data_IF_386827828648
#
_entry.id   IF_386827828648
#
_cell.length_a   1.000
_cell.length_b   1.000
_cell.length_c   1.000
_cell.angle_alpha   90.00
_cell.angle_beta   90.00
_cell.angle_gamma   90.00
#
_symmetry.space_group_name_H-M   'P 1'
#
loop_
_entity.id
_entity.type
_entity.pdbx_description
1 polymer ?
#
# COMPACT_ATOMS: atom_id res chain seq x y z
N UNK A 1 10.90 56.61 -1.45
CA UNK A 1 10.30 57.22 -2.11
C UNK A 1 11.10 57.75 -3.32
N UNK A 2 12.13 57.08 -3.88
CA UNK A 2 13.06 57.19 -5.32
C UNK A 2 12.46 56.38 -6.56
N UNK A 3 12.04 55.45 -6.33
CA UNK A 3 11.78 54.38 -7.47
C UNK A 3 10.54 54.39 -7.67
N UNK A 4 9.24 55.38 -7.70
CA UNK A 4 7.99 56.03 -7.75
C UNK A 4 8.50 56.82 -9.33
N UNK A 5 8.74 57.83 -9.04
CA UNK A 5 9.01 58.49 -10.38
C UNK A 5 9.37 58.32 -12.00
N UNK A 6 10.76 56.82 -11.80
CA UNK A 6 11.32 56.54 -12.65
C UNK A 6 10.13 55.42 -13.58
N UNK A 7 8.96 54.76 -13.22
CA UNK A 7 8.06 53.95 -13.67
C UNK A 7 6.75 54.94 -14.51
N UNK A 8 6.95 56.02 -14.24
CA UNK A 8 5.86 56.73 -14.59
C UNK A 8 5.80 57.61 -15.96
N UNK A 9 7.23 57.65 -16.20
CA UNK A 9 7.85 58.22 -17.64
C UNK A 9 8.01 56.60 -18.65
N UNK A 10 8.14 55.58 -18.19
CA UNK A 10 7.98 54.46 -18.97
C UNK A 10 6.12 54.35 -19.29
N UNK A 11 5.42 54.45 -18.60
CA UNK A 11 4.00 54.07 -19.05
C UNK A 11 3.76 54.86 -20.17
N UNK A 12 3.62 56.22 -19.89
CA UNK A 12 3.38 57.40 -21.29
C UNK A 12 4.09 56.85 -22.46
N UNK A 13 5.37 55.76 -22.50
CA UNK A 13 6.00 56.03 -23.79
C UNK A 13 5.28 54.58 -24.48
N UNK A 14 4.59 53.90 -23.93
CA UNK A 14 4.18 52.12 -24.48
C UNK A 14 3.02 52.17 -24.86
N UNK A 15 1.98 52.85 -24.36
CA UNK A 15 0.68 53.15 -24.59
C UNK A 15 0.06 51.63 -24.25
N UNK A 16 0.05 51.28 -23.22
CA UNK A 16 -0.25 49.74 -22.50
C UNK A 16 -2.25 50.24 -22.06
N UNK A 17 -2.90 49.27 -22.34
CA UNK A 17 -4.48 49.37 -21.50
C UNK A 17 -4.42 48.97 -20.20
N UNK A 18 -5.50 50.00 -19.50
CA UNK A 18 -5.96 49.37 -18.14
C UNK A 18 -5.65 47.89 -17.49
N UNK A 19 -6.39 47.31 -18.56
CA UNK A 19 -6.18 45.49 -18.17
C UNK A 19 -4.75 44.95 -17.74
N UNK A 20 -3.61 45.47 -18.99
CA UNK A 20 -2.49 45.13 -18.71
C UNK A 20 -1.59 45.26 -17.43
N UNK A 21 -1.85 46.57 -17.05
CA UNK A 21 -0.89 47.17 -15.74
C UNK A 21 -1.28 46.28 -14.64
N UNK A 22 -3.04 46.00 -14.77
CA UNK A 22 -3.85 45.24 -13.58
C UNK A 22 -2.89 43.69 -13.46
N UNK A 23 -2.40 43.32 -14.81
CA UNK A 23 -1.83 41.81 -14.61
C UNK A 23 -0.82 41.63 -14.35
N UNK A 24 0.34 42.89 -14.53
CA UNK A 24 1.09 43.30 -14.39
C UNK A 24 1.56 43.50 -12.84
N UNK A 25 0.76 44.38 -12.04
CA UNK A 25 0.52 44.57 -10.90
C UNK A 25 0.77 43.09 -9.96
N UNK A 26 -0.58 42.54 -10.55
CA UNK A 26 -0.95 41.19 -9.87
C UNK A 26 0.24 39.66 -9.57
N UNK A 27 1.11 40.24 -11.00
CA UNK A 27 2.18 39.16 -10.83
C UNK A 27 3.29 39.60 -9.93
N UNK A 28 3.71 40.80 -10.13
CA UNK A 28 4.50 41.30 -9.19
C UNK A 28 4.21 41.02 -7.62
N UNK A 29 2.74 41.12 -6.78
CA UNK A 29 2.55 41.07 -5.52
C UNK A 29 2.58 39.51 -5.47
N UNK A 30 2.05 38.54 -6.32
CA UNK A 30 2.54 37.16 -6.19
C UNK A 30 3.94 36.73 -6.19
N UNK A 31 5.09 37.58 -6.54
CA UNK A 31 5.82 36.85 -5.95
C UNK A 31 6.50 37.93 -5.20
N UNK A 32 5.72 38.53 -4.29
CA UNK A 32 6.63 39.43 -2.97
C UNK A 32 5.94 38.42 -1.72
N UNK A 33 5.02 37.41 -1.95
CA UNK A 33 4.55 37.03 -0.69
C UNK A 33 4.47 35.02 -0.74
N UNK A 34 6.30 35.54 -1.11
CA UNK A 34 6.80 33.88 -0.56
C UNK A 34 7.71 34.09 0.79
N UNK A 35 7.29 33.20 2.01
CA UNK A 35 8.04 33.44 2.79
C UNK A 35 9.49 32.68 2.80
N UNK A 36 10.50 33.77 3.61
CA UNK A 36 11.71 33.80 3.09
C UNK A 36 11.96 32.53 4.51
N UNK A 37 12.18 30.88 3.26
CA UNK A 37 12.82 29.89 4.21
C UNK A 37 14.60 29.84 3.93
N UNK A 38 15.27 30.90 4.36
CA UNK A 38 16.72 30.69 4.67
C UNK A 38 16.64 29.81 6.31
N UNK A 39 17.29 28.49 6.18
CA UNK A 39 17.79 27.63 6.48
C UNK A 39 17.51 26.14 6.69
N UNK A 40 17.82 25.78 5.46
CA UNK A 40 17.55 24.29 5.10
C UNK A 40 19.24 24.04 3.87
N UNK A 41 19.90 24.72 3.76
CA UNK A 41 20.67 24.28 3.49
C UNK A 41 22.15 24.11 3.47
N UNK A 42 22.63 24.11 4.99
CA UNK A 42 23.81 24.70 5.50
C UNK A 42 24.16 23.10 6.35
N UNK A 43 22.79 21.96 6.37
CA UNK A 43 22.93 20.63 6.95
C UNK A 43 23.29 19.69 5.68
N UNK A 44 22.50 19.99 4.95
CA UNK A 44 22.83 19.31 3.46
C UNK A 44 23.87 19.36 2.71
N UNK A 45 24.92 20.24 3.12
CA UNK A 45 26.67 19.89 2.51
C UNK A 45 27.28 19.04 3.52
N UNK A 46 27.07 19.11 4.72
CA UNK A 46 27.70 18.34 5.75
C UNK A 46 27.19 16.80 6.08
N UNK A 47 26.19 16.52 5.14
CA UNK A 47 25.70 15.22 5.14
C UNK A 47 26.08 14.84 3.61
N UNK A 48 26.18 15.08 3.39
CA UNK A 48 26.78 14.59 1.85
C UNK A 48 27.87 14.06 1.61
N UNK A 49 29.30 14.49 2.34
CA UNK A 49 30.26 14.10 2.10
C UNK A 49 30.32 12.96 3.29
N UNK A 50 29.46 12.83 4.06
CA UNK A 50 29.57 11.03 5.58
C UNK A 50 29.02 10.60 4.51
N UNK A 51 27.99 10.42 3.72
CA UNK A 51 27.42 9.27 3.20
C UNK A 51 27.84 8.79 1.75
N UNK A 52 29.01 9.17 1.29
CA UNK A 52 29.74 8.07 0.45
C UNK A 52 30.23 7.15 1.04
N UNK A 53 30.05 6.80 2.51
CA UNK A 53 31.15 5.69 3.07
C UNK A 53 29.34 4.58 3.62
N UNK A 54 28.49 4.42 3.30
CA UNK A 54 27.51 3.49 3.75
C UNK A 54 26.18 3.39 2.87
N UNK A 55 26.41 2.73 1.71
CA UNK A 55 25.39 2.01 0.67
C UNK A 55 26.09 0.74 0.61
N UNK A 56 25.41 -0.12 2.27
CA UNK A 56 25.14 -1.36 2.15
C UNK A 56 24.28 -1.92 1.62
N UNK A 57 23.99 -2.08 0.71
CA UNK A 57 22.67 -2.48 -0.71
C UNK A 57 22.81 -3.95 0.29
N UNK A 58 21.31 -4.48 1.11
CA UNK A 58 21.53 -5.62 1.17
C UNK A 58 21.49 -7.00 -0.39
N UNK A 59 22.43 -7.40 -1.16
CA UNK A 59 22.32 -7.82 -1.26
C UNK A 59 21.79 -9.25 -0.84
N UNK A 60 20.94 -9.70 -0.80
CA UNK A 60 20.32 -10.82 -0.10
C UNK A 60 20.00 -11.89 -1.54
N UNK A 61 20.61 -11.73 -2.70
CA UNK A 61 20.69 -12.86 -3.14
C UNK A 61 22.47 -12.97 -2.93
N UNK A 62 22.97 -13.83 -2.02
CA UNK A 62 24.56 -14.04 -2.10
C UNK A 62 24.33 -15.46 -3.95
N UNK A 63 25.11 -14.13 -4.97
CA UNK A 63 25.85 -15.28 -5.71
C UNK A 63 26.24 -16.13 -5.07
N UNK A 64 25.47 -18.03 -4.92
CA UNK A 64 26.00 -18.69 -4.84
C UNK A 64 27.26 -18.93 -5.95
N UNK A 65 28.19 -18.13 -5.90
CA UNK A 65 30.00 -18.25 -6.44
C UNK A 65 29.74 -19.87 -6.71
N UNK A 66 29.53 -20.26 -8.09
CA UNK A 66 29.99 -21.29 -8.00
C UNK A 66 29.71 -22.62 -6.94
N UNK A 67 29.20 -23.45 -6.64
CA UNK A 67 29.45 -24.78 -5.98
C UNK A 67 30.20 -25.39 -6.90
N UNK A 68 31.56 -25.63 -6.77
CA UNK A 68 32.46 -25.66 -7.76
C UNK A 68 32.43 -27.13 -7.87
N UNK A 69 31.42 -27.85 -8.56
CA UNK A 69 31.37 -29.21 -8.78
C UNK A 69 32.09 -29.22 -9.99
N UNK A 70 33.41 -29.89 -9.17
CA UNK A 70 34.63 -30.51 -10.46
C UNK A 70 34.16 -30.21 -11.81
N UNK A 71 34.68 -29.26 -12.86
CA UNK A 71 35.04 -29.41 -13.65
C UNK A 71 35.74 -30.68 -14.00
N UNK A 72 35.24 -31.53 -14.28
CA UNK A 72 36.06 -33.19 -14.31
C UNK A 72 36.05 -33.30 -15.81
N UNK A 73 37.10 -32.81 -15.66
CA UNK A 73 38.33 -32.73 -16.82
C UNK A 73 39.34 -33.29 -16.88
N UNK A 74 39.63 -35.15 -17.17
CA UNK A 74 40.98 -35.93 -16.51
C UNK A 74 41.87 -35.23 -18.09
N UNK A 75 43.00 -34.54 -17.42
CA UNK A 75 43.97 -34.01 -18.24
C UNK A 75 44.68 -35.18 -17.91
N UNK A 76 44.36 -36.25 -19.08
CA UNK A 76 45.56 -37.31 -19.19
C UNK A 76 46.93 -37.09 -20.05
N UNK A 77 48.17 -36.19 -19.11
CA UNK A 77 49.39 -36.30 -19.98
C UNK A 77 49.60 -37.67 -20.54
N UNK A 78 49.59 -37.34 -22.05
CA UNK A 78 50.09 -38.91 -22.53
C UNK A 78 50.36 -37.78 -23.91
N UNK A 79 51.79 -38.00 -24.09
CA UNK A 79 52.00 -38.02 -25.48
C UNK A 79 51.51 -39.03 -26.36
N UNK A 80 51.12 -38.50 -27.82
CA UNK A 80 50.50 -39.21 -28.40
C UNK A 80 48.80 -39.85 -28.09
N UNK A 81 48.22 -39.25 -27.55
CA UNK A 81 46.50 -38.90 -27.86
C UNK A 81 45.95 -38.02 -29.10
N UNK A 82 45.33 -38.32 -29.60
CA UNK A 82 44.58 -37.99 -30.96
C UNK A 82 43.39 -36.62 -29.69
N UNK A 83 43.74 -36.00 -30.18
CA UNK A 83 43.30 -34.24 -28.59
C UNK A 83 41.78 -34.75 -28.90
N UNK A 84 41.00 -35.27 -27.80
CA UNK A 84 39.95 -35.98 -27.84
C UNK A 84 39.39 -34.45 -27.16
N UNK A 85 38.26 -33.77 -28.12
CA UNK A 85 37.96 -32.22 -28.02
C UNK A 85 36.87 -32.32 -26.72
N UNK A 86 37.58 -30.75 -25.71
CA UNK A 86 37.37 -30.72 -24.39
C UNK A 86 35.47 -30.58 -25.16
N UNK A 87 34.49 -31.33 -24.44
CA UNK A 87 33.16 -31.38 -24.29
C UNK A 87 32.69 -30.28 -23.37
N UNK A 88 32.39 -28.91 -23.40
CA UNK A 88 31.55 -28.29 -22.65
C UNK A 88 30.08 -28.54 -22.49
N UNK A 89 29.64 -29.10 -20.97
CA UNK A 89 28.69 -28.79 -20.91
C UNK A 89 27.72 -28.68 -19.19
N UNK A 90 26.18 -28.40 -19.60
CA UNK A 90 25.85 -27.88 -18.24
C UNK A 90 24.25 -28.72 -18.11
N UNK A 91 23.88 -28.88 -16.92
CA UNK A 91 23.26 -29.82 -16.58
C UNK A 91 22.76 -29.37 -15.55
N UNK A 92 20.98 -29.52 -15.26
CA UNK A 92 20.05 -29.32 -14.21
C UNK A 92 19.48 -30.41 -14.00
N UNK A 93 19.86 -30.97 -12.75
CA UNK A 93 19.42 -32.45 -12.62
C UNK A 93 19.54 -33.63 -13.82
N UNK A 94 18.45 -34.30 -14.34
CA UNK A 94 19.41 -35.39 -15.70
C UNK A 94 19.37 -34.45 -16.81
N UNK A 95 18.94 -33.37 -17.17
CA UNK A 95 18.83 -33.14 -18.51
C UNK A 95 19.96 -31.51 -18.66
N UNK A 96 20.52 -32.18 -19.76
CA UNK A 96 22.22 -31.45 -19.35
C UNK A 96 21.92 -30.74 -21.56
N UNK A 97 22.81 -30.07 -21.31
CA UNK A 97 23.24 -29.31 -22.74
C UNK A 97 24.73 -29.21 -23.43
N UNK A 98 25.20 -29.56 -24.46
CA UNK A 98 26.55 -29.33 -24.92
C UNK A 98 27.17 -28.37 -25.20
N UNK A 99 28.16 -27.80 -25.63
CA UNK A 99 28.40 -26.13 -25.75
C UNK A 99 29.60 -26.51 -26.74
N UNK A 100 30.18 -25.76 -27.96
CA UNK A 100 30.62 -25.99 -28.90
C UNK A 100 32.20 -25.04 -28.16
N UNK A 101 31.71 -23.66 -27.39
CA UNK A 101 32.74 -23.53 -26.68
C UNK A 101 32.75 -22.63 -25.62
N UNK A 102 33.30 -21.84 -24.63
CA UNK A 102 33.41 -21.11 -23.63
C UNK A 102 32.10 -20.21 -23.67
N UNK A 103 32.13 -19.39 -24.76
CA UNK A 103 31.12 -17.99 -25.31
C UNK A 103 29.93 -18.69 -25.36
N UNK A 104 29.26 -20.28 -25.87
CA UNK A 104 27.99 -20.36 -26.01
C UNK A 104 27.40 -20.44 -24.59
N UNK A 105 28.87 -20.75 -23.67
CA UNK A 105 27.80 -21.58 -22.32
C UNK A 105 27.80 -20.07 -21.57
N UNK A 106 28.22 -18.67 -21.79
CA UNK A 106 28.11 -17.47 -21.16
C UNK A 106 27.00 -17.79 -21.08
N UNK A 107 26.10 -17.25 -19.99
CA UNK A 107 24.39 -16.82 -18.90
C UNK A 107 23.64 -17.93 -18.75
N UNK A 108 24.46 -19.33 -19.38
CA UNK A 108 23.77 -20.36 -19.12
C UNK A 108 23.32 -21.01 -17.91
N UNK A 109 22.21 -21.06 -17.40
CA UNK A 109 21.45 -21.43 -16.03
C UNK A 109 20.37 -22.19 -15.78
N UNK A 110 20.03 -22.76 -14.71
CA UNK A 110 18.95 -24.10 -14.55
C UNK A 110 17.56 -23.14 -14.33
N UNK A 111 16.74 -23.07 -15.44
CA UNK A 111 15.47 -23.13 -15.41
C UNK A 111 14.43 -24.23 -15.15
N UNK A 112 13.98 -24.04 -13.69
CA UNK A 112 13.65 -25.42 -13.49
C UNK A 112 14.61 -26.72 -13.73
N UNK A 113 14.66 -27.93 -14.45
CA UNK A 113 15.19 -28.82 -14.80
C UNK A 113 16.00 -28.90 -16.12
N UNK A 114 15.86 -27.63 -16.77
CA UNK A 114 16.73 -27.37 -18.24
C UNK A 114 17.31 -26.13 -17.94
N UNK A 115 18.58 -26.36 -18.27
CA UNK A 115 19.96 -25.53 -18.39
C UNK A 115 19.35 -25.15 -20.10
N UNK A 116 19.39 -23.49 -19.84
CA UNK A 116 19.29 -22.15 -20.55
C UNK A 116 19.72 -21.07 -20.56
N UNK A 117 20.27 -20.63 -21.78
CA UNK A 117 20.77 -19.07 -21.75
C UNK A 117 19.84 -18.30 -21.49
N UNK A 118 20.21 -17.66 -20.19
CA UNK A 118 19.48 -16.45 -19.56
C UNK A 118 19.62 -14.82 -20.19
N UNK A 119 20.85 -14.79 -21.76
CA UNK A 119 20.63 -13.50 -22.45
C UNK A 119 19.74 -13.85 -23.72
N UNK A 120 19.43 -14.96 -23.77
CA UNK A 120 18.34 -15.68 -24.81
C UNK A 120 16.93 -15.78 -24.42
N UNK A 121 16.90 -16.16 -23.14
CA UNK A 121 16.22 -16.66 -22.81
C UNK A 121 15.33 -15.65 -21.21
N UNK A 122 14.42 -16.09 -20.70
CA UNK A 122 13.91 -15.51 -19.39
C UNK A 122 12.99 -16.84 -18.38
N UNK A 123 13.83 -16.73 -17.14
CA UNK A 123 12.86 -18.12 -16.57
C UNK A 123 11.72 -17.78 -15.83
N UNK A 124 11.26 -17.71 -15.77
CA UNK A 124 9.95 -17.02 -14.91
C UNK A 124 9.33 -18.76 -13.94
N UNK A 125 8.94 -18.36 -12.86
CA UNK A 125 8.95 -19.97 -11.89
C UNK A 125 9.36 -21.30 -12.55
N UNK A 126 10.27 -21.92 -13.03
CA UNK A 126 10.56 -22.61 -13.81
C UNK A 126 10.61 -22.89 -15.04
N UNK A 127 9.62 -22.05 -15.54
CA UNK A 127 9.57 -22.22 -17.22
C UNK A 127 10.01 -21.42 -17.86
N UNK A 128 10.33 -21.74 -18.44
CA UNK A 128 11.77 -20.74 -19.76
C UNK A 128 10.59 -20.39 -20.77
N UNK A 129 11.21 -18.99 -21.18
CA UNK A 129 10.26 -18.09 -22.18
C UNK A 129 11.44 -17.41 -23.08
N UNK A 130 11.30 -17.09 -24.54
CA UNK A 130 11.93 -16.18 -25.15
C UNK A 130 11.58 -14.84 -24.63
N UNK A 131 13.12 -14.39 -24.45
CA UNK A 131 13.66 -12.95 -24.22
C UNK A 131 13.12 -11.54 -24.59
N UNK A 132 12.83 -12.08 -25.95
CA UNK A 132 11.98 -10.98 -26.93
C UNK A 132 11.17 -11.48 -27.76
N UNK A 133 9.97 -11.03 -28.35
CA UNK A 133 8.78 -11.60 -28.93
C UNK A 133 8.46 -10.21 -30.18
N UNK A 134 9.29 -10.34 -31.26
CA UNK A 134 9.21 -9.52 -32.20
C UNK A 134 9.99 -8.13 -31.29
N UNK A 135 9.63 -7.01 -31.86
CA UNK A 135 10.52 -5.76 -30.94
C UNK A 135 10.28 -5.65 -29.60
N UNK A 136 9.25 -6.12 -28.67
CA UNK A 136 9.81 -6.48 -26.92
C UNK A 136 10.45 -7.37 -26.77
N UNK A 137 11.09 -6.80 -25.88
CA UNK A 137 12.13 -7.48 -24.54
C UNK A 137 11.36 -7.56 -23.37
N UNK A 138 11.29 -8.76 -23.01
CA UNK A 138 11.22 -9.45 -21.53
C UNK A 138 11.81 -9.28 -20.38
N UNK A 139 12.08 -7.94 -19.53
CA UNK A 139 13.57 -8.34 -18.97
C UNK A 139 13.19 -8.69 -17.18
N UNK A 140 11.79 -9.09 -17.09
CA UNK A 140 11.12 -9.01 -15.61
C UNK A 140 10.14 -10.41 -15.61
N UNK A 141 9.49 -11.14 -14.80
CA UNK A 141 8.29 -11.92 -14.49
C UNK A 141 7.65 -11.41 -13.36
N UNK A 142 6.25 -11.71 -13.75
CA UNK A 142 5.14 -11.61 -13.07
C UNK A 142 4.63 -12.80 -12.93
N UNK A 143 4.62 -13.54 -11.76
CA UNK A 143 4.76 -15.11 -11.60
C UNK A 143 5.08 -15.82 -12.69
N UNK A 144 4.54 -16.75 -13.39
CA UNK A 144 5.24 -17.45 -14.55
C UNK A 144 5.18 -16.82 -15.94
N UNK A 145 4.76 -15.63 -15.93
CA UNK A 145 4.23 -14.61 -17.45
C UNK A 145 5.59 -14.08 -17.44
N UNK A 146 6.40 -14.06 -18.58
CA UNK A 146 7.25 -12.81 -18.90
C UNK A 146 6.67 -11.42 -19.05
N UNK A 147 7.25 -9.94 -18.56
CA UNK A 147 6.39 -8.84 -18.57
C UNK A 147 7.71 -7.78 -19.33
N UNK A 148 7.38 -6.70 -20.46
CA UNK A 148 8.25 -6.00 -20.62
C UNK A 148 8.03 -4.67 -19.44
N UNK A 149 8.85 -3.65 -19.95
CA UNK A 149 8.93 -2.03 -19.23
C UNK A 149 7.90 -1.44 -19.63
N UNK A 150 7.27 -1.67 -20.52
CA UNK A 150 5.66 -0.85 -21.40
C UNK A 150 4.36 -1.87 -20.92
N UNK A 151 4.95 -2.21 -19.77
CA UNK A 151 3.72 -3.14 -19.36
C UNK A 151 3.28 -3.34 -17.97
N UNK A 152 2.59 -3.25 -16.97
CA UNK A 152 1.96 -3.41 -15.81
C UNK A 152 1.76 -4.88 -15.27
N UNK A 153 2.42 -5.29 -14.02
CA UNK A 153 2.38 -6.50 -13.35
C UNK A 153 1.32 -6.39 -12.27
N UNK A 154 -0.01 -6.80 -12.09
CA UNK A 154 -0.88 -7.03 -10.96
C UNK A 154 -0.86 -8.43 -10.42
N UNK A 155 -0.34 -8.86 -9.30
CA UNK A 155 -0.67 -10.37 -8.72
C UNK A 155 -0.74 -11.02 -9.77
N UNK A 156 0.17 -11.49 -10.68
CA UNK A 156 0.85 -12.02 -11.59
C UNK A 156 0.19 -12.08 -12.93
N UNK A 157 -0.95 -11.20 -12.88
CA UNK A 157 -1.37 -10.85 -14.32
C UNK A 157 -0.53 -9.96 -15.06
N UNK A 158 -0.02 -9.92 -16.30
CA UNK A 158 0.33 -8.51 -17.03
C UNK A 158 -0.54 -7.98 -17.54
N UNK A 159 -0.65 -6.27 -17.59
CA UNK A 159 -1.47 -5.60 -18.23
C UNK A 159 -0.77 -4.94 -19.29
N UNK A 160 -1.20 -4.02 -20.32
CA UNK A 160 -0.56 -3.33 -21.49
C UNK A 160 -0.81 -1.83 -20.79
N UNK A 161 0.32 -1.29 -20.85
CA UNK A 161 0.24 0.47 -20.55
C UNK A 161 1.46 0.64 -19.02
N UNK A 162 2.30 1.57 -19.47
CA UNK A 162 3.45 1.69 -18.19
C UNK A 162 2.46 2.38 -17.06
N UNK A 163 3.17 2.39 -16.23
CA UNK A 163 2.31 3.14 -14.83
C UNK A 163 0.91 3.13 -14.87
N UNK A 164 0.30 1.96 -14.87
CA UNK A 164 -0.78 1.60 -14.10
C UNK A 164 -0.73 1.03 -12.81
N UNK A 165 -1.77 1.46 -11.57
CA UNK A 165 -2.20 1.08 -10.73
C UNK A 165 -2.83 -0.18 -10.79
N UNK A 166 -2.20 -0.79 -9.58
CA UNK A 166 -3.15 -2.34 -9.06
C UNK A 166 -3.89 -2.31 -7.91
N UNK A 167 -4.96 -2.72 -8.65
CA UNK A 167 -5.82 -3.17 -7.17
C UNK A 167 -6.25 -4.27 -7.08
N UNK A 168 -6.09 -5.20 -6.36
CA UNK A 168 -5.78 -6.45 -6.05
C UNK A 168 -5.01 -7.04 -7.49
N UNK A 169 -5.99 -8.22 -8.41
CA UNK A 169 -4.93 -8.25 -9.54
C UNK A 169 -5.45 -7.56 -10.44
N UNK A 170 -5.95 -6.47 -10.75
CA UNK A 170 -6.55 -5.69 -11.81
C UNK A 170 -5.56 -4.28 -12.04
N UNK A 171 -5.59 -4.29 -13.43
CA UNK A 171 -4.66 -2.69 -13.79
C UNK A 171 -5.66 -1.54 -13.96
N UNK A 172 -5.29 -0.68 -13.42
CA UNK A 172 -6.05 0.30 -13.85
C UNK A 172 -5.48 1.96 -14.02
N UNK A 173 -5.83 2.83 -14.88
CA UNK A 173 -5.14 4.34 -14.81
C UNK A 173 -5.62 5.26 -13.26
N UNK A 174 -4.84 5.41 -12.33
CA UNK A 174 -4.75 6.15 -11.38
C UNK A 174 -5.50 7.58 -11.33
N UNK A 175 -5.38 8.27 -12.99
CA UNK A 175 -5.87 9.18 -13.33
C UNK A 175 -7.53 9.36 -13.50
N UNK A 176 -8.15 7.96 -13.77
CA UNK A 176 -9.39 7.66 -14.43
C UNK A 176 -10.33 8.07 -13.03
N UNK A 177 -11.08 9.65 -13.46
CA UNK A 177 -11.57 9.75 -12.22
C UNK A 177 -13.26 9.35 -12.14
N UNK A 178 -13.19 7.96 -12.87
CA UNK A 178 -13.93 6.93 -12.70
C UNK A 178 -14.13 5.70 -12.50
N UNK A 179 -12.82 5.55 -12.17
CA UNK A 179 -12.28 4.16 -11.06
C UNK A 179 -11.93 4.36 -9.54
N UNK A 180 -11.94 3.19 -9.00
CA UNK A 180 -11.73 3.96 -7.39
C UNK A 180 -11.44 2.15 -7.13
N UNK A 181 -10.47 1.91 -6.62
CA UNK A 181 -9.93 0.77 -5.53
C UNK A 181 -10.36 0.79 -4.16
N UNK A 182 -10.99 -0.19 -3.91
CA UNK A 182 -11.77 0.02 -2.36
C UNK A 182 -11.69 -1.88 -1.68
N UNK A 183 -9.71 -2.00 -0.95
CA UNK A 183 -9.84 -2.66 -0.23
C UNK A 183 -9.38 -4.38 -1.92
N UNK A 184 -8.78 -3.85 -2.33
CA UNK A 184 -8.36 -4.83 -3.84
C UNK A 184 -9.87 -5.13 -4.43
N UNK A 185 -10.50 -4.20 -4.70
CA UNK A 185 -11.58 -4.75 -5.43
C UNK A 185 -11.80 -3.23 -6.31
N UNK A 186 -11.86 -3.35 -7.58
CA UNK A 186 -11.70 -1.99 -8.71
C UNK A 186 -13.09 -1.96 -9.18
N UNK A 187 -13.69 -0.47 -9.04
CA UNK A 187 -14.84 -0.21 -9.26
C UNK A 187 -14.79 0.94 -10.05
N UNK A 188 -16.21 0.41 -11.45
CA UNK A 188 -16.56 1.64 -12.09
C UNK A 188 -17.63 2.60 -11.22
N UNK A 189 -17.17 4.12 -10.89
CA UNK A 189 -18.13 5.02 -10.05
C UNK A 189 -19.47 5.09 -11.00
N UNK A 190 -21.09 4.83 -10.18
CA UNK A 190 -21.96 4.73 -10.68
C UNK A 190 -22.30 6.98 -11.11
N UNK A 191 -22.71 7.00 -12.26
CA UNK A 191 -23.10 8.20 -12.39
C UNK A 191 -24.16 9.10 -11.84
N UNK A 192 -24.88 8.46 -10.84
CA UNK A 192 -25.63 8.89 -9.59
C UNK A 192 -25.08 9.26 -8.59
N UNK A 193 -23.18 8.62 -8.28
CA UNK A 193 -22.92 9.04 -7.26
C UNK A 193 -22.39 10.56 -7.10
N UNK A 194 -22.82 11.07 -6.13
CA UNK A 194 -22.31 12.77 -6.05
C UNK A 194 -20.89 12.87 -5.08
N UNK A 195 -20.70 12.12 -4.37
CA UNK A 195 -19.59 11.63 -3.79
C UNK A 195 -18.78 10.03 -3.29
N UNK A 196 -18.20 9.66 -4.05
CA UNK A 196 -17.94 7.93 -3.90
C UNK A 196 -16.69 7.99 -2.66
N UNK A 197 -17.23 7.04 -1.76
CA UNK A 197 -15.75 6.66 -0.97
C UNK A 197 -15.89 4.62 -0.87
N UNK A 198 -14.96 4.42 -0.03
CA UNK A 198 -14.83 3.24 0.33
C UNK A 198 -15.59 2.53 1.45
N UNK A 199 -16.29 1.47 2.39
CA UNK A 199 -16.01 1.17 3.29
C UNK A 199 -15.94 0.16 3.20
N UNK A 200 -14.66 -0.42 4.09
CA UNK A 200 -13.59 -1.75 3.32
C UNK A 200 -13.43 -2.13 1.79
N UNK A 201 -13.89 -3.10 1.50
CA UNK A 201 -13.75 -3.67 -0.10
C UNK A 201 -15.09 -2.83 -1.02
N UNK A 202 -16.29 -2.25 -0.07
CA UNK A 202 -17.47 -1.68 -1.09
C UNK A 202 -17.42 -0.45 -1.26
N UNK A 203 -18.16 0.23 -2.38
CA UNK A 203 -18.78 1.55 -2.92
C UNK A 203 -19.49 1.72 -2.09
N UNK A 204 -19.36 3.22 -1.89
CA UNK A 204 -21.24 3.50 -1.46
C UNK A 204 -20.89 5.34 -1.72
N UNK A 205 -22.14 5.65 -1.55
CA UNK A 205 -22.71 7.15 -2.09
C UNK A 205 -22.58 8.10 -0.91
N UNK A 206 -21.45 8.84 -0.34
CA UNK A 206 -20.89 9.07 1.53
C UNK A 206 -21.85 10.88 1.55
N UNK A 207 -22.42 11.21 0.41
CA UNK A 207 -22.97 12.88 0.35
C UNK A 207 -24.09 12.70 0.72
N UNK A 208 -24.75 11.71 0.13
CA UNK A 208 -26.22 11.80 -0.27
C UNK A 208 -27.51 11.83 1.32
N UNK A 209 -26.32 11.27 2.23
CA UNK A 209 -27.25 11.16 3.74
C UNK A 209 -28.23 9.98 3.98
N UNK A 210 -28.10 9.31 2.62
CA UNK A 210 -29.00 7.78 2.84
C UNK A 210 -27.99 6.86 3.78
N UNK A 211 -26.87 6.75 3.65
CA UNK A 211 -25.79 5.81 3.98
C UNK A 211 -24.44 5.97 4.67
N UNK A 212 -23.92 5.31 5.51
CA UNK A 212 -22.73 5.50 6.48
C UNK A 212 -21.90 4.29 6.27
N UNK A 213 -20.71 4.33 6.84
CA UNK A 213 -19.86 3.14 6.65
C UNK A 213 -19.80 3.10 7.87
N UNK A 214 -20.04 1.99 8.89
CA UNK A 214 -19.50 1.53 10.16
C UNK A 214 -18.71 0.06 10.06
N UNK A 215 -16.98 0.39 10.37
CA UNK A 215 -15.85 -0.59 10.31
C UNK A 215 -16.31 -1.05 8.59
N UNK A 216 -16.64 -1.85 7.91
CA UNK A 216 -16.47 -2.45 6.89
C UNK A 216 -17.91 -3.14 6.26
N UNK A 217 -18.96 -2.17 6.81
CA UNK A 217 -20.12 -2.60 6.40
C UNK A 217 -20.68 -1.08 5.93
N UNK A 218 -21.86 -1.01 5.12
CA UNK A 218 -22.51 0.34 5.12
C UNK A 218 -24.17 0.13 5.27
N UNK A 219 -24.71 1.03 5.98
CA UNK A 219 -25.59 0.94 6.73
C UNK A 219 -26.47 2.39 5.96
N UNK A 220 -27.99 1.96 5.87
CA UNK A 220 -28.82 3.22 5.77
C UNK A 220 -29.53 3.84 7.18
N UNK A 221 -28.91 5.01 6.99
CA UNK A 221 -29.74 5.98 8.07
C UNK A 221 -30.87 6.20 8.46
N UNK A 222 -31.49 5.38 7.49
CA UNK A 222 -32.91 5.17 8.11
C UNK A 222 -33.16 4.07 9.00
N UNK A 223 -32.71 3.51 9.33
CA UNK A 223 -32.63 2.53 9.99
C UNK A 223 -31.58 2.66 11.44
N UNK A 224 -30.68 3.11 11.47
CA UNK A 224 -29.38 3.76 11.95
C UNK A 224 -28.42 4.66 11.74
N UNK A 225 -28.48 5.62 13.19
CA UNK A 225 -27.48 6.67 12.64
C UNK A 225 -26.16 7.11 13.39
N UNK A 226 -25.60 5.98 14.10
CA UNK A 226 -24.42 5.46 14.96
C UNK A 226 -23.76 4.41 14.60
N UNK A 227 -22.19 4.46 14.85
CA UNK A 227 -21.86 3.29 14.60
C UNK A 227 -21.35 3.03 16.33
N UNK A 228 -21.42 1.66 16.30
CA UNK A 228 -21.09 1.03 17.74
C UNK A 228 -19.92 0.44 17.23
N UNK A 229 -18.44 0.56 18.02
CA UNK A 229 -17.08 -0.26 17.32
C UNK A 229 -16.58 -0.15 18.81
N UNK A 230 -15.99 -1.27 19.21
CA UNK A 230 -15.33 -1.52 20.68
C UNK A 230 -13.93 -2.25 20.12
N UNK A 231 -13.06 -1.59 20.43
CA UNK A 231 -11.62 -1.68 20.30
C UNK A 231 -10.91 -2.38 21.69
N UNK A 232 -11.61 -4.09 21.58
CA UNK A 232 -11.20 -4.82 22.89
C UNK A 232 -10.23 -5.73 22.82
N UNK A 233 -9.42 -5.69 21.74
CA UNK A 233 -8.02 -6.05 21.26
C UNK A 233 -8.03 -7.38 20.11
N UNK A 234 -8.77 -6.81 19.49
CA UNK A 234 -8.69 -7.20 18.06
C UNK A 234 -8.15 -6.66 17.29
N UNK A 235 -7.38 -7.17 15.81
CA UNK A 235 -6.95 -6.72 14.88
C UNK A 235 -8.73 -6.51 13.44
N UNK A 236 -9.69 -6.94 14.27
CA UNK A 236 -11.18 -7.25 13.68
C UNK A 236 -12.12 -6.14 13.77
N UNK A 237 -11.53 -5.24 14.49
CA UNK A 237 -12.35 -3.90 15.10
C UNK A 237 -13.42 -3.63 13.76
N UNK A 238 -13.05 -3.94 12.78
CA UNK A 238 -13.39 -2.80 11.56
C UNK A 238 -15.29 -3.63 10.95
N UNK A 239 -14.39 -5.64 11.00
CA UNK A 239 -15.30 -6.71 11.13
C UNK A 239 -16.91 -6.39 12.60
N UNK A 240 -16.07 -6.05 13.61
CA UNK A 240 -17.02 -6.29 14.84
C UNK A 240 -18.50 -4.66 14.68
N UNK A 241 -17.54 -3.90 14.12
CA UNK A 241 -18.36 -2.17 14.18
C UNK A 241 -20.26 -3.05 13.49
N UNK A 242 -21.14 -2.37 14.40
CA UNK A 242 -22.33 -2.29 14.09
C UNK A 242 -22.88 -0.86 13.87
N UNK A 243 -23.75 -0.51 13.06
CA UNK A 243 -25.09 0.61 13.09
C UNK A 243 -25.41 0.12 14.09
N UNK A 244 -26.17 1.44 14.44
CA UNK A 244 -27.61 1.32 15.67
C UNK A 244 -28.40 2.63 15.42
N UNK A 245 -28.97 2.27 16.39
CA UNK A 245 -30.40 3.93 16.35
C UNK A 245 -30.03 4.38 17.88
N UNK A 246 -29.62 5.21 17.45
CA UNK A 246 -29.11 5.91 19.37
C UNK A 246 -30.83 6.21 19.85
N UNK A 247 -31.79 6.18 19.63
CA UNK A 247 -33.24 6.58 19.98
C UNK A 247 -33.97 5.33 20.84
N UNK A 248 -33.08 4.14 19.82
CA UNK A 248 -33.48 2.57 20.38
C UNK A 248 -33.00 2.03 21.40
N UNK A 249 -31.30 2.07 20.94
CA UNK A 249 -30.22 1.55 21.38
C UNK A 249 -29.03 1.95 21.71
N UNK A 250 -28.54 1.35 22.36
CA UNK A 250 -27.06 1.73 23.21
C UNK A 250 -25.89 0.71 22.90
N UNK A 251 -24.53 1.65 22.44
CA UNK A 251 -23.49 0.79 22.43
C UNK A 251 -22.94 0.41 23.35
N UNK A 252 -22.41 -0.84 24.12
CA UNK A 252 -21.70 -1.39 25.29
C UNK A 252 -21.11 -2.06 24.82
N UNK A 253 -19.91 -2.30 24.08
CA UNK A 253 -19.25 -3.52 23.66
C UNK A 253 -20.66 -4.45 23.04
N UNK A 254 -20.82 -3.77 21.90
CA UNK A 254 -21.86 -4.25 20.91
C UNK A 254 -23.31 -3.36 21.11
N UNK A 255 -24.38 -3.88 20.60
CA UNK A 255 -25.42 -3.39 20.39
C UNK A 255 -26.31 -3.68 21.25
N UNK A 256 -27.24 -3.14 22.58
CA UNK A 256 -28.35 -3.18 23.17
C UNK A 256 -29.55 -2.60 23.05
N UNK A 257 -30.56 -2.63 23.51
CA UNK A 257 -32.18 -1.90 23.51
C UNK A 257 -31.98 -1.59 24.55
N UNK A 258 -32.10 -0.31 24.34
CA UNK A 258 -32.20 1.03 24.93
C UNK A 258 -34.09 0.40 26.62
N UNK A 259 -34.76 -0.18 25.95
CA UNK A 259 -35.40 -0.82 26.65
C UNK A 259 -35.12 -1.84 27.92
N UNK A 260 -33.92 -2.36 27.47
CA UNK A 260 -33.29 -3.25 28.62
C UNK A 260 -32.01 -2.20 29.47
N UNK A 261 -31.79 -1.43 28.62
CA UNK A 261 -30.12 -0.96 29.15
C UNK A 261 -29.73 0.71 28.58
N UNK A 262 -29.93 1.10 29.73
CA UNK A 262 -30.15 2.76 29.58
C UNK A 262 -28.69 3.40 29.80
N UNK A 263 -27.43 2.44 30.71
CA UNK A 263 -26.24 3.04 30.60
C UNK A 263 -25.24 1.55 30.24
N UNK A 264 -23.73 2.34 30.36
CA UNK A 264 -22.68 1.36 29.92
C UNK A 264 -21.74 1.48 31.47
N UNK A 265 -21.52 0.71 31.81
CA UNK A 265 -20.58 0.47 33.26
C UNK A 265 -18.95 0.19 32.83
N UNK A 266 -17.83 0.88 32.76
CA UNK A 266 -16.86 0.80 32.43
C UNK A 266 -16.00 -0.20 32.87
N UNK A 267 -15.55 -1.28 33.24
CA UNK A 267 -14.90 -2.23 34.22
C UNK A 267 -13.51 -2.49 34.01
N UNK A 268 -12.72 -2.40 34.31
CA UNK A 268 -11.12 -2.61 34.71
C UNK A 268 -10.91 -4.06 34.64
N UNK A 269 -9.89 -4.06 33.24
CA UNK A 269 -9.52 -5.90 33.35
C UNK A 269 -8.53 -5.70 34.29
N UNK A 270 -8.51 -6.65 35.84
CA UNK A 270 -7.69 -6.78 36.68
C UNK A 270 -6.87 -8.20 36.44
N UNK A 271 -7.30 -8.86 35.43
CA UNK A 271 -6.59 -9.91 35.20
C UNK A 271 -5.72 -10.31 34.90
N UNK A 272 -4.46 -9.32 34.73
CA UNK A 272 -3.76 -9.36 33.73
C UNK A 272 -2.40 -7.89 34.86
N UNK A 273 -0.93 -7.77 34.46
CA UNK A 273 -0.11 -7.47 34.92
C UNK A 273 -0.29 -5.87 33.69
N UNK A 274 -1.28 -4.85 34.38
CA UNK A 274 -0.84 -3.78 33.44
C UNK A 274 -2.00 -2.67 33.60
N UNK A 275 -2.54 -1.44 32.83
CA UNK A 275 -4.08 -0.85 33.15
C UNK A 275 -4.50 -1.13 31.59
N UNK A 276 -5.19 -2.86 31.48
CA UNK A 276 -6.01 -3.01 30.81
C UNK A 276 -7.30 -1.55 30.41
N UNK A 277 -7.89 -1.72 28.91
CA UNK A 277 -9.08 -0.32 28.57
C UNK A 277 -10.19 -1.08 29.35
N UNK A 278 -10.74 -0.23 29.89
CA UNK A 278 -12.16 -0.82 30.58
C UNK A 278 -13.04 -1.30 29.72
N UNK A 279 -13.80 -2.66 29.88
CA UNK A 279 -14.62 -2.91 28.96
C UNK A 279 -15.73 -2.29 29.25
N UNK A 280 -16.67 -1.76 28.62
CA UNK A 280 -18.17 -1.47 28.93
C UNK A 280 -19.32 -2.32 28.74
N UNK A 281 -19.62 -2.77 30.25
CA UNK A 281 -20.90 -3.56 30.06
C UNK A 281 -22.17 -3.23 29.98
N UNK A 282 -23.30 -3.29 29.39
CA UNK A 282 -24.40 -2.29 29.14
C UNK A 282 -25.07 -2.98 30.75
N UNK A 283 -25.71 -1.96 31.50
CA UNK A 283 -26.42 -2.21 32.90
C UNK A 283 -27.71 -1.11 32.80
N UNK A 284 -28.86 -1.38 33.43
CA UNK A 284 -29.87 -0.61 33.82
C UNK A 284 -30.00 -0.05 34.77
N UNK A 285 -29.50 1.05 35.23
CA UNK A 285 -29.21 2.40 36.32
C UNK A 285 -30.60 2.38 37.30
N UNK A 286 -31.80 2.25 36.91
CA UNK A 286 -32.64 1.64 37.77
C UNK A 286 -32.87 0.42 38.58
N UNK A 287 -32.04 -0.26 37.90
CA UNK A 287 -31.72 -2.03 38.62
C UNK A 287 -30.84 -2.09 38.92
N UNK A 288 -29.26 -1.40 38.74
CA UNK A 288 -28.32 -1.45 39.11
C UNK A 288 -27.43 -0.58 39.19
N UNK A 289 -26.35 -0.57 39.99
CA UNK A 289 -25.04 0.15 39.45
C UNK A 289 -23.77 -0.08 39.10
N UNK A 290 -23.13 0.92 38.62
CA UNK A 290 -21.88 0.59 38.40
C UNK A 290 -20.67 0.87 39.28
N UNK A 291 -19.94 0.22 39.35
CA UNK A 291 -18.50 0.44 40.39
C UNK A 291 -17.08 -0.30 39.53
N UNK A 292 -16.19 -0.07 40.34
CA UNK A 292 -15.12 -0.07 39.72
C UNK A 292 -14.82 -1.86 39.83
N UNK A 293 -15.78 -2.72 40.54
CA UNK A 293 -15.64 -4.18 40.61
C UNK A 293 -16.54 -4.36 39.64
N UNK A 294 -17.80 -3.94 38.86
CA UNK A 294 -18.65 -3.86 37.48
C UNK A 294 -19.72 -3.67 38.54
N UNK A 295 -20.88 -4.26 37.78
CA UNK A 295 -22.20 -4.54 37.66
C UNK A 295 -22.65 -4.77 38.69
N UNK A 296 -23.92 -4.49 39.74
CA UNK A 296 -24.52 -4.83 40.62
C UNK A 296 -25.98 -4.36 40.67
N UNK A 297 -26.95 -5.39 41.44
CA UNK A 297 -28.39 -4.97 42.16
C UNK A 297 -28.53 -3.57 43.26
N UNK A 298 -29.11 -3.02 42.95
CA UNK A 298 -29.63 -1.84 43.85
C UNK A 298 -30.34 -3.04 45.15
N UNK A 299 -30.30 -2.40 46.02
CA UNK A 299 -30.90 -3.02 47.04
C UNK A 299 -32.39 -2.32 47.09
N UNK A 300 -33.36 -3.42 46.87
CA UNK A 300 -34.99 -2.99 46.95
C UNK A 300 -35.11 -2.41 48.23
N UNK A 301 -34.29 -3.07 49.13
CA UNK A 301 -35.26 -1.99 50.81
C UNK A 301 -34.23 -0.87 51.01
N UNK A 302 -33.22 0.03 50.42
CA UNK A 302 -32.69 0.69 50.82
C UNK A 302 -32.43 1.75 49.40
N UNK A 303 -32.76 1.21 48.43
CA UNK A 303 -32.46 1.92 46.84
C UNK A 303 -30.75 2.15 46.99
N UNK A 304 -30.28 1.68 47.22
CA UNK A 304 -28.57 1.79 47.25
C UNK A 304 -28.22 0.78 46.89
N UNK A 305 -26.93 1.39 45.93
CA UNK A 305 -25.96 0.12 45.85
C UNK A 305 -25.65 -0.19 47.23
N UNK A 306 -25.65 -1.88 47.53
CA UNK A 306 -24.90 -2.05 48.55
C UNK A 306 -23.08 -1.98 48.59
N UNK A 307 -22.55 -1.25 49.43
CA UNK A 307 -21.18 -0.70 49.63
C UNK A 307 -20.53 -1.66 48.93
N UNK A 308 -19.57 -0.96 47.98
CA UNK A 308 -18.41 -0.78 47.64
C UNK A 308 -17.25 -1.30 48.76
#
# INVERSE_FOLDING_TARGET
MVYIFGCMQLIKALKLSSSTIYVIIFLFFTCLSMPKTTTANEQLTSKLNNSANRTQIPTKFSPTLFKQRSLEGQYKDSSNAEATPVQLKACCGTKCKNFENLISMVGVECCGTTPANLIQNICCKNTLHERRSGSRYFDRCCSEIPYASDQTCCEGKVYEGIGLACCGSDAYNLHDKKKICCDRELYTIPSSFITTACCGNMLYNAWDGNEFCCGNKIYSRKFSNACCVWDGQSDKEAEDAQGYNLNTEICCNGVHDRKLFDSCCYVPDLSGPGFSKPTPVPYNSKTHCCDYIGVKPINPKSGKCENS
#
